data_IF_016069350036
#
_entry.id   IF_016069350036
#
_cell.length_a   1.000
_cell.length_b   1.000
_cell.length_c   1.000
_cell.angle_alpha   90.00
_cell.angle_beta   90.00
_cell.angle_gamma   90.00
#
_symmetry.space_group_name_H-M   'P 1'
#
loop_
_entity.id
_entity.type
_entity.pdbx_description
1 polymer ?
#
# COMPACT_ATOMS: atom_id res chain seq x y z
N UNK A 1 -31.19 26.46 0.61
CA UNK A 1 -30.68 27.37 -0.61
C UNK A 1 -29.40 28.13 0.35
N UNK A 2 -28.29 27.67 0.02
CA UNK A 2 -26.94 28.62 0.55
C UNK A 2 -25.90 27.93 0.21
N UNK A 3 -25.58 27.84 -1.24
CA UNK A 3 -24.39 27.85 -1.87
C UNK A 3 -24.31 28.34 -2.95
N UNK A 4 -25.10 29.47 -3.08
CA UNK A 4 -25.67 30.85 -4.14
C UNK A 4 -25.17 29.96 -5.35
N UNK A 5 -25.62 28.90 -5.82
CA UNK A 5 -25.46 28.26 -7.02
C UNK A 5 -26.69 28.61 -7.98
N UNK A 6 -27.39 29.42 -7.70
CA UNK A 6 -28.54 30.13 -8.05
C UNK A 6 -28.28 32.02 -8.36
N UNK A 7 -27.50 31.96 -7.25
CA UNK A 7 -26.90 33.31 -7.10
C UNK A 7 -27.08 34.25 -9.23
N UNK A 8 -26.81 35.86 -9.22
CA UNK A 8 -26.61 36.38 -10.41
C UNK A 8 -25.27 36.08 -10.36
N UNK A 9 -24.14 35.68 -11.69
CA UNK A 9 -22.91 35.33 -11.65
C UNK A 9 -22.28 34.51 -10.62
N UNK A 10 -23.24 33.47 -10.15
CA UNK A 10 -22.80 32.23 -9.91
C UNK A 10 -21.52 31.18 -10.74
N UNK A 11 -21.55 31.70 -11.86
CA UNK A 11 -20.67 31.21 -13.10
C UNK A 11 -20.15 32.10 -14.09
N UNK A 12 -19.95 33.49 -13.61
CA UNK A 12 -18.87 34.49 -14.05
C UNK A 12 -17.91 34.47 -14.19
N UNK A 13 -16.94 33.44 -13.73
CA UNK A 13 -15.62 33.42 -13.24
C UNK A 13 -15.38 31.97 -14.41
N UNK A 14 -14.35 32.20 -15.22
CA UNK A 14 -13.48 31.51 -15.87
C UNK A 14 -13.07 29.95 -15.17
N UNK A 15 -13.38 28.87 -15.26
CA UNK A 15 -12.59 27.43 -14.42
C UNK A 15 -11.45 27.91 -14.79
N UNK A 16 -10.60 27.45 -13.22
CA UNK A 16 -8.75 27.46 -13.25
C UNK A 16 -8.73 26.10 -14.24
N UNK A 17 -7.58 26.55 -15.22
CA UNK A 17 -7.29 25.87 -16.21
C UNK A 17 -6.35 25.35 -15.83
N UNK A 18 -5.71 25.42 -14.22
CA UNK A 18 -4.62 24.22 -13.49
C UNK A 18 -4.63 24.31 -12.09
N UNK A 19 -4.69 22.99 -11.57
CA UNK A 19 -5.33 23.17 -9.97
C UNK A 19 -4.19 21.90 -9.90
N UNK A 20 -2.88 22.24 -8.77
CA UNK A 20 -2.03 21.12 -8.20
C UNK A 20 -3.31 19.99 -7.17
N UNK A 21 -3.15 19.77 -7.43
CA UNK A 21 -3.79 18.24 -6.28
C UNK A 21 -3.43 17.53 -5.71
N UNK A 22 -2.00 17.63 -5.75
CA UNK A 22 -1.18 16.41 -4.88
C UNK A 22 0.53 17.25 -4.51
N UNK A 23 -0.34 18.33 -3.82
CA UNK A 23 1.02 19.20 -2.93
C UNK A 23 1.96 18.63 -2.13
N UNK A 24 3.05 18.84 -1.77
CA UNK A 24 4.13 18.43 -1.24
C UNK A 24 3.39 18.49 0.50
N UNK A 25 2.49 19.44 0.58
CA UNK A 25 1.61 19.51 2.36
C UNK A 25 0.35 18.53 1.97
N UNK A 26 -0.27 18.48 1.26
CA UNK A 26 -1.44 17.35 0.76
C UNK A 26 -0.83 15.90 1.26
N UNK A 27 0.40 15.56 0.75
CA UNK A 27 1.23 14.26 0.47
C UNK A 27 1.65 14.06 1.92
N UNK A 28 2.62 15.13 2.51
CA UNK A 28 3.16 15.02 4.32
C UNK A 28 1.62 15.02 5.19
N UNK A 29 0.40 15.33 5.06
CA UNK A 29 -0.70 15.07 5.98
C UNK A 29 -1.03 13.90 5.79
N UNK A 30 -1.37 13.22 4.54
CA UNK A 30 -1.75 12.11 3.57
C UNK A 30 -0.73 10.97 4.70
N UNK A 31 0.52 11.27 4.39
CA UNK A 31 1.35 9.59 4.92
C UNK A 31 1.16 10.05 6.71
N UNK A 32 0.90 10.89 7.37
CA UNK A 32 1.06 11.57 8.26
C UNK A 32 -0.08 10.73 8.93
N UNK A 33 -1.52 10.56 8.37
CA UNK A 33 -2.77 9.95 8.41
C UNK A 33 -2.71 8.58 8.54
N UNK A 34 -2.12 7.90 7.48
CA UNK A 34 -1.92 6.68 7.44
C UNK A 34 -0.75 6.07 8.22
N UNK A 35 0.55 6.67 8.39
CA UNK A 35 0.97 6.17 10.19
C UNK A 35 0.49 6.24 11.25
N UNK A 36 -0.62 7.17 11.54
CA UNK A 36 -0.71 7.07 12.55
C UNK A 36 -2.32 6.35 12.55
N UNK A 37 -2.76 6.03 11.02
CA UNK A 37 -4.07 4.73 10.93
C UNK A 37 -3.60 3.18 11.63
N UNK A 38 -2.51 2.76 11.56
CA UNK A 38 -2.07 1.33 11.48
C UNK A 38 -1.74 0.85 12.96
N UNK A 39 -2.68 -0.04 12.86
CA UNK A 39 -2.83 -0.80 14.65
C UNK A 39 -1.73 -2.32 14.63
N UNK A 40 -1.01 -1.81 15.45
CA UNK A 40 -0.01 -2.97 15.54
C UNK A 40 -0.61 -3.85 16.67
N UNK A 41 -1.04 -5.04 16.32
CA UNK A 41 -2.20 -5.79 17.10
C UNK A 41 -1.11 -6.84 18.02
N UNK A 42 0.08 -7.47 17.80
CA UNK A 42 1.18 -7.75 18.35
C UNK A 42 2.22 -7.96 17.91
N UNK A 43 3.29 -8.01 18.55
CA UNK A 43 4.27 -7.88 18.66
C UNK A 43 5.04 -8.88 19.92
N UNK A 44 5.80 -9.94 19.73
CA UNK A 44 7.09 -11.04 20.35
C UNK A 44 8.33 -10.49 20.53
N UNK A 45 8.71 -8.74 19.71
CA UNK A 45 10.20 -8.50 19.98
C UNK A 45 10.70 -8.65 18.93
N UNK A 46 10.36 -9.31 17.90
CA UNK A 46 11.00 -8.34 16.65
C UNK A 46 10.86 -7.37 16.09
N UNK A 47 9.29 -6.66 15.96
CA UNK A 47 9.76 -5.23 15.90
C UNK A 47 10.00 -4.08 16.99
N UNK A 48 10.92 -3.17 16.18
CA UNK A 48 10.95 -2.74 15.01
C UNK A 48 12.25 -3.89 13.95
N UNK A 49 12.23 -3.62 13.08
CA UNK A 49 12.85 -4.67 12.10
C UNK A 49 14.53 -3.93 12.39
N UNK A 50 14.08 -2.36 12.60
CA UNK A 50 15.42 -1.33 12.51
C UNK A 50 15.45 -0.50 13.63
N UNK A 51 16.06 -0.67 14.29
CA UNK A 51 15.98 0.27 15.58
C UNK A 51 17.49 1.60 15.16
N UNK A 52 16.67 2.81 15.58
CA UNK A 52 17.18 4.26 15.20
C UNK A 52 18.47 4.51 16.45
N UNK A 53 19.36 5.05 15.52
CA UNK A 53 20.59 5.32 16.47
C UNK A 53 20.22 6.11 18.03
N UNK A 54 19.20 6.07 18.43
CA UNK A 54 18.56 6.34 19.75
C UNK A 54 18.28 5.32 20.57
N UNK A 55 18.56 4.03 20.30
CA UNK A 55 18.05 2.85 21.34
C UNK A 55 19.63 2.36 21.32
N UNK A 56 19.73 2.16 22.55
CA UNK A 56 20.84 1.88 23.45
C UNK A 56 21.92 0.74 22.77
N UNK A 57 22.60 1.04 22.26
CA UNK A 57 24.35 -0.02 22.13
C UNK A 57 24.43 -0.54 23.13
N UNK A 58 24.37 -2.01 23.32
CA UNK A 58 25.36 -2.92 23.68
C UNK A 58 24.99 -4.08 23.63
N UNK A 59 24.02 -4.56 23.33
CA UNK A 59 23.11 -6.20 23.46
C UNK A 59 21.90 -6.11 22.16
N UNK A 60 21.89 -5.22 21.44
CA UNK A 60 20.84 -5.42 20.32
C UNK A 60 21.10 -6.45 19.27
N UNK A 61 20.35 -7.15 18.45
CA UNK A 61 20.43 -8.19 17.33
C UNK A 61 20.71 -6.75 16.27
N UNK A 62 21.22 -7.87 15.64
CA UNK A 62 21.66 -6.62 14.59
C UNK A 62 20.92 -6.95 13.53
N UNK A 63 20.32 -5.59 12.51
CA UNK A 63 19.52 -5.29 11.92
C UNK A 63 19.32 -6.83 10.37
N UNK A 64 18.15 -7.42 10.06
CA UNK A 64 17.93 -8.48 9.26
C UNK A 64 18.91 -8.33 8.03
N UNK A 65 19.49 -9.08 7.57
CA UNK A 65 20.86 -8.98 6.31
C UNK A 65 19.70 -9.75 5.10
N UNK A 66 18.43 -10.79 5.48
CA UNK A 66 17.72 -11.08 4.26
C UNK A 66 16.34 -10.76 5.10
N UNK A 67 15.23 -10.06 4.24
CA UNK A 67 14.31 -10.28 4.08
C UNK A 67 13.37 -10.47 3.36
N UNK A 68 12.34 -11.65 3.40
CA UNK A 68 11.03 -12.23 2.52
C UNK A 68 10.11 -11.34 2.80
N UNK A 69 9.48 -10.69 1.73
CA UNK A 69 8.47 -10.27 1.45
C UNK A 69 7.26 -11.11 0.74
N UNK A 70 6.49 -11.11 1.49
CA UNK A 70 5.56 -12.60 0.41
C UNK A 70 4.08 -12.25 0.86
N UNK A 71 3.44 -12.82 -0.17
CA UNK A 71 1.71 -13.05 -0.44
C UNK A 71 1.23 -11.88 -1.63
N UNK A 72 -0.19 -11.85 -1.96
CA UNK A 72 -0.34 -11.05 -2.98
C UNK A 72 -0.71 -9.92 -3.41
N UNK A 73 -0.71 -9.09 -1.94
CA UNK A 73 -0.95 -7.82 -2.03
C UNK A 73 0.88 -6.97 -1.70
N UNK A 74 1.48 -7.79 -1.34
CA UNK A 74 3.34 -7.56 -1.22
C UNK A 74 3.51 -6.20 -2.85
N UNK A 75 3.38 -6.49 -3.47
CA UNK A 75 3.51 -5.96 -4.90
C UNK A 75 2.46 -5.15 -5.44
N UNK A 76 1.51 -4.57 -4.98
CA UNK A 76 0.23 -4.23 -5.59
C UNK A 76 -0.18 -2.67 -4.61
N UNK A 77 0.07 -1.54 -6.01
CA UNK A 77 -0.66 -0.45 -5.19
C UNK A 77 -1.89 -0.23 -5.03
N UNK A 78 -3.02 -1.21 -5.95
CA UNK A 78 -4.33 -1.24 -5.77
C UNK A 78 -4.64 -1.99 -4.30
N UNK A 79 -4.15 -2.69 -3.72
CA UNK A 79 -3.97 -3.23 -2.34
C UNK A 79 -4.03 -2.00 -1.17
N UNK A 80 -3.37 -1.39 -1.33
CA UNK A 80 -3.63 0.02 -0.64
C UNK A 80 -4.49 0.84 -0.71
N UNK A 81 -5.24 0.87 -2.08
CA UNK A 81 -6.32 1.59 -2.28
C UNK A 81 -7.90 0.78 -1.75
N UNK A 82 -8.80 1.40 -1.28
CA UNK A 82 -10.17 1.05 -0.87
C UNK A 82 -11.23 1.04 -1.95
N UNK A 83 -12.17 0.85 -1.66
CA UNK A 83 -13.46 1.29 -2.66
C UNK A 83 -13.56 2.32 -2.53
N UNK A 84 -13.78 3.17 -3.61
CA UNK A 84 -14.25 4.59 -3.95
C UNK A 84 -12.86 4.79 -4.37
N UNK A 85 -11.78 4.49 -4.85
CA UNK A 85 -10.59 5.28 -5.18
C UNK A 85 -10.38 5.23 -6.82
N UNK A 86 -9.76 6.30 -7.30
CA UNK A 86 -10.03 6.59 -8.91
C UNK A 86 -9.03 5.60 -9.37
N UNK A 87 -8.04 4.92 -8.87
CA UNK A 87 -7.19 3.78 -9.07
C UNK A 87 -8.20 2.31 -9.17
N UNK A 88 -8.39 2.29 -8.12
CA UNK A 88 -9.39 0.55 -8.13
C UNK A 88 -11.17 0.59 -9.25
N UNK A 89 -11.45 2.25 -9.15
CA UNK A 89 -12.59 2.18 -9.99
C UNK A 89 -12.83 2.78 -11.04
N UNK A 90 -12.11 3.71 -11.31
CA UNK A 90 -11.61 4.33 -12.84
C UNK A 90 -10.99 4.18 -13.42
N UNK A 91 -9.50 4.35 -12.98
CA UNK A 91 -8.25 3.94 -13.91
C UNK A 91 -8.66 2.18 -14.44
N UNK A 92 -9.37 0.88 -13.66
CA UNK A 92 -9.33 0.06 -14.18
C UNK A 92 -10.20 -0.30 -15.40
N UNK A 93 -11.38 0.93 -15.76
CA UNK A 93 -11.70 0.63 -17.12
C UNK A 93 -11.20 1.56 -18.05
N UNK A 94 -9.83 2.39 -18.06
CA UNK A 94 -8.48 3.09 -18.70
C UNK A 94 -7.39 2.73 -18.68
N UNK A 95 -7.18 1.11 -19.07
CA UNK A 95 -5.79 0.94 -19.28
C UNK A 95 -4.76 1.68 -20.42
N UNK A 96 -3.71 1.97 -19.72
CA UNK A 96 -2.74 3.09 -20.30
C UNK A 96 -2.57 4.75 -19.71
N UNK A 97 -3.58 5.28 -18.87
CA UNK A 97 -3.89 6.13 -18.08
C UNK A 97 -2.48 6.04 -16.87
N UNK A 98 -2.04 6.98 -16.59
CA UNK A 98 -1.09 6.73 -15.55
C UNK A 98 -1.72 6.73 -14.22
N UNK A 99 -1.62 6.72 -12.70
CA UNK A 99 -2.17 6.88 -11.37
C UNK A 99 -2.34 8.24 -11.47
N UNK A 100 -1.34 9.29 -11.87
CA UNK A 100 -1.05 10.56 -11.70
C UNK A 100 -0.67 11.16 -9.85
N UNK A 101 -0.74 10.05 -9.10
CA UNK A 101 0.20 10.22 -7.86
C UNK A 101 0.68 9.15 -7.85
N UNK A 102 1.95 9.86 -6.69
CA UNK A 102 2.79 8.41 -6.32
C UNK A 102 2.35 7.07 -5.48
N UNK A 103 2.51 5.67 -5.55
CA UNK A 103 1.76 5.07 -5.00
C UNK A 103 2.54 3.75 -4.96
N UNK A 104 4.05 3.90 -4.17
CA UNK A 104 4.99 2.35 -3.95
C UNK A 104 4.29 1.44 -3.22
N UNK A 105 4.11 0.16 -3.66
CA UNK A 105 4.11 -0.83 -2.73
C UNK A 105 4.54 -0.91 -1.89
N UNK A 106 3.77 -2.22 -0.69
CA UNK A 106 4.74 -2.53 0.14
C UNK A 106 5.77 -3.17 -0.23
N UNK A 107 6.29 -3.76 -0.73
CA UNK A 107 7.27 -4.04 -1.46
C UNK A 107 8.49 -3.20 -1.43
N UNK A 108 7.86 -2.21 -2.87
CA UNK A 108 8.88 -1.19 -2.79
C UNK A 108 9.46 -0.26 -1.85
N UNK A 109 8.34 0.23 -1.06
CA UNK A 109 8.72 0.77 0.16
C UNK A 109 9.67 0.02 1.00
N UNK A 110 9.55 -0.82 1.25
CA UNK A 110 10.60 -2.26 2.15
C UNK A 110 11.75 -2.28 1.09
N UNK A 111 12.11 -2.41 0.33
CA UNK A 111 13.45 -2.11 -0.49
C UNK A 111 14.00 -0.73 -0.14
N UNK A 112 13.17 0.18 -0.03
CA UNK A 112 13.64 1.85 0.43
C UNK A 112 13.95 1.87 1.71
N UNK A 113 13.01 1.20 2.54
CA UNK A 113 13.50 1.77 3.82
C UNK A 113 14.48 0.35 4.44
N UNK A 114 14.67 -0.60 3.85
CA UNK A 114 16.21 -1.74 4.22
C UNK A 114 16.83 -1.53 3.01
N UNK A 115 17.48 -0.19 2.44
CA UNK A 115 18.84 0.17 1.72
C UNK A 115 19.78 -0.83 2.59
N UNK A 116 20.49 -1.96 1.84
CA UNK A 116 21.65 -3.01 1.98
C UNK A 116 20.88 -3.99 2.97
N UNK A 117 19.62 -4.20 3.38
CA UNK A 117 19.02 -5.80 2.73
C UNK A 117 18.90 -6.29 2.12
N UNK A 118 19.09 -7.92 1.87
CA UNK A 118 19.02 -8.67 0.26
C UNK A 118 17.62 -8.63 0.90
N UNK A 119 16.57 -8.13 -0.01
CA UNK A 119 15.20 -7.98 0.02
C UNK A 119 14.38 -9.42 -1.29
N UNK A 120 13.84 -10.16 -0.62
CA UNK A 120 13.49 -11.48 -1.98
C UNK A 120 11.88 -10.90 -1.85
N UNK A 121 11.42 -11.55 -2.93
CA UNK A 121 9.43 -11.56 -3.30
C UNK A 121 8.95 -12.70 -3.69
N UNK A 122 7.70 -13.41 -3.22
CA UNK A 122 7.50 -14.14 -3.62
C UNK A 122 5.65 -14.12 -3.13
N UNK A 123 4.90 -14.46 -4.32
CA UNK A 123 3.31 -13.77 -4.25
C UNK A 123 2.71 -15.33 -3.45
N UNK A 124 3.27 -16.25 -3.39
CA UNK A 124 2.61 -17.35 -2.57
C UNK A 124 1.18 -17.78 -3.39
N UNK A 125 0.28 -17.38 -3.41
CA UNK A 125 -0.92 -17.05 -3.64
C UNK A 125 -1.64 -15.83 -4.37
N UNK A 126 -2.90 -15.79 -5.07
CA UNK A 126 -3.59 -14.80 -5.57
C UNK A 126 -4.59 -14.52 -4.46
N UNK A 127 -5.13 -13.47 -4.25
CA UNK A 127 -6.01 -13.03 -3.28
C UNK A 127 -7.66 -13.88 -3.12
N UNK A 128 -7.77 -14.29 -4.00
CA UNK A 128 -9.01 -15.72 -4.46
C UNK A 128 -8.21 -16.92 -4.96
N UNK A 129 -9.35 -17.42 -5.80
CA UNK A 129 -9.46 -18.84 -6.13
C UNK A 129 -8.47 -19.96 -4.70
N UNK A 130 -7.95 -21.61 -5.66
CA UNK A 130 -7.93 -22.43 -4.59
C UNK A 130 -6.47 -22.80 -5.46
N UNK A 131 -5.65 -22.16 -6.36
CA UNK A 131 -4.42 -22.54 -6.86
C UNK A 131 -3.19 -22.07 -5.91
N UNK A 132 -2.69 -23.32 -4.65
CA UNK A 132 -1.59 -23.20 -4.30
C UNK A 132 -0.31 -23.48 -4.55
N UNK A 133 0.07 -23.52 -5.87
CA UNK A 133 1.03 -23.93 -6.57
C UNK A 133 2.21 -22.88 -6.71
N UNK A 134 2.11 -22.01 -6.09
CA UNK A 134 2.83 -21.06 -5.83
C UNK A 134 3.46 -20.77 -4.17
N UNK A 135 2.73 -21.83 -3.22
CA UNK A 135 3.55 -21.90 -2.03
C UNK A 135 4.53 -22.13 -1.52
N UNK A 136 5.01 -23.15 -1.71
CA UNK A 136 6.39 -23.91 -1.95
C UNK A 136 7.41 -22.44 -1.94
N UNK A 137 6.76 -22.02 -3.15
CA UNK A 137 8.32 -21.16 -3.55
C UNK A 137 8.38 -20.35 -2.24
N UNK A 138 6.88 -19.54 -1.79
CA UNK A 138 7.33 -18.49 -0.81
C UNK A 138 7.43 -18.84 0.40
N UNK A 139 7.21 -20.47 0.84
CA UNK A 139 7.91 -21.26 1.91
C UNK A 139 9.76 -20.80 1.72
N UNK A 140 9.98 -21.37 0.05
CA UNK A 140 11.65 -21.14 0.06
C UNK A 140 12.18 -20.29 0.40
N UNK A 141 11.54 -18.96 -0.14
CA UNK A 141 12.00 -17.05 0.07
C UNK A 141 11.91 -17.44 1.93
N UNK A 142 10.70 -17.45 2.29
CA UNK A 142 10.63 -17.57 3.77
C UNK A 142 11.72 -18.04 4.64
N UNK A 143 12.22 -19.19 4.41
CA UNK A 143 13.01 -20.18 5.04
C UNK A 143 14.60 -19.50 4.85
N UNK A 144 14.64 -19.07 3.70
CA UNK A 144 16.33 -18.51 3.14
C UNK A 144 16.41 -17.04 4.30
N UNK A 145 15.13 -16.33 4.71
CA UNK A 145 15.45 -14.69 5.17
C UNK A 145 15.52 -14.68 6.52
N UNK A 146 16.15 -14.08 7.31
CA UNK A 146 16.03 -13.97 8.89
C UNK A 146 14.57 -13.46 9.68
N UNK A 147 13.65 -12.43 8.61
CA UNK A 147 12.61 -12.10 8.85
C UNK A 147 11.39 -12.34 7.40
N UNK A 148 10.53 -12.66 7.39
CA UNK A 148 9.52 -13.11 6.48
C UNK A 148 8.41 -11.88 6.58
N UNK A 149 7.93 -11.00 5.93
CA UNK A 149 6.79 -9.98 6.26
C UNK A 149 5.78 -10.53 5.01
N UNK A 150 4.57 -10.91 5.65
CA UNK A 150 3.62 -11.88 4.96
C UNK A 150 2.43 -10.47 4.87
N UNK A 151 2.26 -9.97 3.32
CA UNK A 151 1.46 -8.85 3.03
C UNK A 151 0.12 -9.60 2.33
N UNK A 152 -1.02 -10.15 2.99
CA UNK A 152 -2.36 -10.39 3.15
C UNK A 152 -3.33 -9.77 3.03
N UNK A 153 -4.72 -9.81 2.56
CA UNK A 153 -5.99 -8.96 2.14
C UNK A 153 -6.89 -9.37 1.51
N UNK A 154 -7.81 -8.13 1.29
CA UNK A 154 -8.76 -8.64 0.19
C UNK A 154 -8.47 -7.81 -1.08
N UNK A 155 -9.21 -8.01 -1.65
CA UNK A 155 -9.26 -7.22 -3.17
C UNK A 155 -10.00 -6.21 -3.27
N UNK A 156 -10.00 -4.73 -3.25
CA UNK A 156 -11.18 -4.14 -3.42
C UNK A 156 -11.90 -3.83 -5.47
N UNK A 157 -12.89 -4.48 -5.15
CA UNK A 157 -13.69 -4.01 -6.63
C UNK A 157 -15.28 -3.78 -6.40
N UNK A 158 -15.58 -3.26 -7.74
CA UNK A 158 -16.68 -3.11 -7.64
C UNK A 158 -17.92 -4.20 -8.70
N UNK A 159 -19.22 -4.17 -8.12
CA UNK A 159 -19.62 -5.16 -9.50
C UNK A 159 -18.93 -6.28 -9.73
N UNK A 160 -18.69 -7.22 -8.57
CA UNK A 160 -18.74 -9.04 -8.84
C UNK A 160 -16.89 -8.79 -9.40
N UNK A 161 -16.37 -8.01 -8.93
CA UNK A 161 -14.98 -7.79 -9.85
C UNK A 161 -13.80 -7.75 -8.30
N UNK A 162 -14.02 -7.81 -7.05
CA UNK A 162 -13.28 -8.09 -5.91
C UNK A 162 -13.84 -9.16 -4.89
N UNK A 163 -12.76 -9.13 -3.95
CA UNK A 163 -13.43 -9.75 -2.75
C UNK A 163 -13.96 -9.08 -1.84
N UNK A 164 -13.55 -7.90 -1.98
CA UNK A 164 -14.69 -6.88 -1.12
C UNK A 164 -15.06 -5.41 -1.94
N UNK A 165 -16.31 -4.55 -1.56
CA UNK A 165 -16.14 -3.55 -2.03
C UNK A 165 -18.07 -3.28 -2.40
N UNK A 166 -18.32 -2.85 -2.91
CA UNK A 166 -19.67 -2.00 -3.68
C UNK A 166 -20.28 -3.33 -4.64
N UNK A 167 -21.10 -4.19 -4.30
CA UNK A 167 -22.22 -4.82 -4.99
C UNK A 167 -21.09 -6.24 -5.59
N UNK A 168 -20.31 -6.72 -3.87
CA UNK A 168 -19.44 -8.14 -4.27
C UNK A 168 -19.47 -9.09 -3.19
N UNK A 169 -20.93 -8.80 -2.53
CA UNK A 169 -21.49 -9.61 -1.24
C UNK A 169 -22.39 -10.71 -2.03
#
# INVERSE_FOLDING_TARGET
EGLGVLDPGAYADEPPTTVDLDTPQQRATARRLAQESLVLLANDGVLPLVRGRRDSADDAPSAPRRVAVVGPNADSSEALMGCYSFVNHVLAHHPGTPAGIALPTVLESLRDALAGTDVTHAVGCAVDGLDASGIPEAVAVARDADVAVVVVGDEAGLFGRGTVGVGND
#
